data_IF_956552482811
#
_entry.id   IF_956552482811
#
_cell.length_a   1.000
_cell.length_b   1.000
_cell.length_c   1.000
_cell.angle_alpha   90.00
_cell.angle_beta   90.00
_cell.angle_gamma   90.00
#
_symmetry.space_group_name_H-M   'P 1'
#
loop_
_entity.id
_entity.type
_entity.pdbx_description
1 polymer ?
#
# COMPACT_ATOMS: atom_id res chain seq x y z
N UNK A 1 -5.58 -20.55 23.67
CA UNK A 1 -5.31 -20.05 22.87
C UNK A 1 -6.72 -18.40 22.51
N UNK A 2 -6.45 -17.33 23.01
CA UNK A 2 -7.13 -16.57 23.47
C UNK A 2 -7.84 -16.59 21.38
N UNK A 3 -8.86 -16.43 21.90
CA UNK A 3 -9.83 -15.94 20.58
C UNK A 3 -9.56 -15.08 19.46
N UNK A 4 -8.75 -15.27 18.24
CA UNK A 4 -8.66 -13.93 17.76
C UNK A 4 -9.71 -13.17 17.02
N UNK A 5 -9.48 -12.35 17.33
CA UNK A 5 -10.90 -11.58 16.18
C UNK A 5 -10.47 -11.16 15.53
N UNK A 6 -11.69 -10.95 14.33
CA UNK A 6 -11.66 -10.45 12.91
C UNK A 6 -10.86 -9.00 13.23
N UNK A 7 -11.10 -8.16 14.76
CA UNK A 7 -10.58 -6.69 14.50
C UNK A 7 -8.75 -7.27 14.41
N UNK A 8 -8.16 -8.39 15.13
CA UNK A 8 -6.70 -8.96 14.80
C UNK A 8 -6.20 -8.92 13.92
N UNK A 9 -7.19 -9.40 12.72
CA UNK A 9 -6.37 -10.20 11.78
C UNK A 9 -6.27 -8.71 11.06
N UNK A 10 -7.45 -7.60 10.69
CA UNK A 10 -7.67 -6.31 10.15
C UNK A 10 -6.33 -5.84 10.47
N UNK A 11 -6.20 -5.01 11.32
CA UNK A 11 -5.09 -4.37 12.25
C UNK A 11 -3.62 -5.36 11.40
N UNK A 12 -3.65 -6.60 11.56
CA UNK A 12 -2.49 -6.77 11.25
C UNK A 12 -2.14 -7.04 9.49
N UNK A 13 -3.31 -6.80 8.53
CA UNK A 13 -3.17 -6.18 7.74
C UNK A 13 -3.04 -5.34 7.12
N UNK A 14 -3.41 -4.05 7.93
CA UNK A 14 -3.03 -3.09 7.80
C UNK A 14 -1.83 -2.59 8.03
N UNK A 15 -1.19 -3.03 8.90
CA UNK A 15 0.24 -3.22 9.38
C UNK A 15 1.40 -3.46 8.38
N UNK A 16 0.74 -5.01 7.69
CA UNK A 16 1.66 -5.67 6.83
C UNK A 16 1.65 -4.80 5.70
N UNK A 17 0.30 -4.79 5.37
CA UNK A 17 0.25 -3.95 3.69
C UNK A 17 0.63 -2.65 3.55
N UNK A 18 1.28 -1.76 4.77
CA UNK A 18 1.71 -0.53 4.79
C UNK A 18 3.05 -1.02 4.57
N UNK A 19 3.81 -1.55 5.24
CA UNK A 19 5.10 -2.04 5.47
C UNK A 19 5.56 -2.49 4.04
N UNK A 20 4.57 -3.14 3.34
CA UNK A 20 5.31 -3.28 2.12
C UNK A 20 4.46 -1.82 1.10
N UNK A 21 3.06 -1.38 1.32
CA UNK A 21 3.36 -0.38 0.04
C UNK A 21 4.56 0.15 0.12
N UNK A 22 4.88 0.46 1.62
CA UNK A 22 5.99 1.87 1.54
C UNK A 22 7.32 1.57 0.03
N UNK A 23 8.09 0.29 0.50
CA UNK A 23 9.44 0.11 -0.23
C UNK A 23 8.60 0.06 -1.67
N UNK A 24 7.23 -0.26 -2.19
CA UNK A 24 6.82 -0.67 -3.36
C UNK A 24 6.72 0.71 -3.53
N UNK A 25 6.25 1.35 -3.33
CA UNK A 25 5.77 2.95 -3.54
C UNK A 25 6.95 3.92 -3.96
N UNK A 26 8.11 3.91 -2.65
CA UNK A 26 9.37 4.06 -3.34
C UNK A 26 9.90 3.73 -4.81
N UNK A 27 9.74 2.09 -4.89
CA UNK A 27 10.74 1.91 -6.00
C UNK A 27 9.85 1.84 -7.32
N UNK A 28 8.32 2.22 -7.23
CA UNK A 28 7.57 3.02 -8.13
C UNK A 28 7.65 4.21 -8.90
N UNK A 29 7.83 4.71 -8.16
CA UNK A 29 8.75 7.02 -8.13
C UNK A 29 9.77 6.68 -8.33
N UNK A 30 10.70 5.98 -7.89
CA UNK A 30 11.42 6.05 -8.20
C UNK A 30 12.19 5.32 -9.82
N UNK A 31 11.63 4.57 -10.63
CA UNK A 31 11.45 3.74 -11.74
C UNK A 31 10.55 5.04 -12.57
N UNK A 32 9.85 5.89 -12.36
CA UNK A 32 9.02 6.74 -12.99
C UNK A 32 9.81 7.95 -13.59
N UNK A 33 10.56 8.08 -12.10
CA UNK A 33 11.50 9.53 -12.37
C UNK A 33 12.60 8.79 -13.21
N UNK A 34 13.11 7.95 -13.13
CA UNK A 34 14.00 7.52 -14.14
C UNK A 34 13.27 7.62 -15.70
N UNK A 35 12.35 7.06 -15.91
CA UNK A 35 11.33 6.90 -17.39
C UNK A 35 11.23 8.22 -17.62
N UNK A 36 10.73 9.31 -16.68
CA UNK A 36 11.25 10.73 -17.28
C UNK A 36 12.42 11.47 -17.83
N UNK A 37 13.58 10.64 -17.06
CA UNK A 37 14.74 11.37 -17.26
C UNK A 37 15.08 12.17 -16.59
N UNK A 38 14.04 12.39 -15.25
CA UNK A 38 14.35 13.64 -14.31
C UNK A 38 15.15 12.99 -13.22
N UNK A 39 15.77 14.10 -12.66
CA UNK A 39 17.16 14.01 -11.57
C UNK A 39 17.98 13.24 -11.86
N UNK A 40 18.76 13.23 -12.58
CA UNK A 40 20.03 12.14 -13.23
C UNK A 40 19.67 10.62 -13.60
N UNK A 41 18.78 10.24 -13.12
CA UNK A 41 18.64 8.69 -12.95
C UNK A 41 18.43 8.29 -14.47
N UNK A 42 18.36 8.87 -15.77
CA UNK A 42 18.61 8.52 -16.88
C UNK A 42 19.74 7.60 -17.02
N UNK A 43 21.10 8.01 -16.06
CA UNK A 43 22.25 7.31 -15.95
C UNK A 43 22.25 6.31 -15.14
N UNK A 44 21.39 6.51 -13.97
CA UNK A 44 21.78 5.21 -13.47
C UNK A 44 21.35 4.35 -13.14
N UNK A 45 20.02 4.28 -14.07
CA UNK A 45 19.00 2.95 -14.61
C UNK A 45 18.70 3.19 -16.22
N UNK A 46 19.05 2.11 -16.71
CA UNK A 46 18.79 1.79 -18.21
C UNK A 46 17.42 1.92 -18.24
N UNK A 47 16.65 2.68 -19.34
CA UNK A 47 15.33 3.07 -19.39
C UNK A 47 14.66 2.06 -19.40
N UNK A 48 15.41 1.12 -20.69
CA UNK A 48 14.49 -0.79 -20.75
C UNK A 48 14.10 -1.35 -19.25
N UNK A 49 15.16 -1.31 -18.38
CA UNK A 49 15.21 -1.91 -17.00
C UNK A 49 14.23 -0.96 -16.23
N UNK A 50 14.75 0.12 -16.00
CA UNK A 50 13.20 0.85 -15.21
C UNK A 50 12.26 0.53 -15.82
N UNK A 51 11.32 0.33 -17.55
CA UNK A 51 10.07 0.40 -17.87
C UNK A 51 9.88 -0.70 -17.49
N UNK A 52 10.80 -2.08 -17.60
CA UNK A 52 10.64 -3.60 -16.95
C UNK A 52 9.87 -3.53 -15.65
N UNK A 53 11.13 -3.38 -14.83
CA UNK A 53 10.12 -3.04 -13.40
C UNK A 53 9.14 -2.30 -13.15
N UNK A 54 8.55 -1.06 -13.35
CA UNK A 54 8.06 -0.16 -13.45
C UNK A 54 6.38 -1.03 -13.89
N UNK A 55 6.40 -1.69 -14.78
CA UNK A 55 5.66 -2.31 -15.26
C UNK A 55 4.77 -3.12 -14.78
N UNK A 56 5.80 -3.71 -14.16
CA UNK A 56 5.77 -5.25 -13.24
C UNK A 56 5.40 -5.22 -12.01
N UNK A 57 5.68 -3.45 -11.05
CA UNK A 57 5.30 -2.84 -10.13
C UNK A 57 4.01 -2.66 -9.86
N UNK A 58 3.45 -2.18 -11.25
CA UNK A 58 1.72 -1.26 -11.38
C UNK A 58 0.88 -2.63 -10.58
N UNK A 59 0.95 -3.60 -11.23
CA UNK A 59 0.06 -4.37 -10.16
C UNK A 59 0.33 -4.77 -8.74
N UNK A 60 1.16 -4.81 -8.73
CA UNK A 60 1.23 -5.29 -7.29
C UNK A 60 0.81 -3.97 -6.32
N UNK A 61 1.02 -3.35 -7.05
CA UNK A 61 1.02 -1.64 -6.26
C UNK A 61 -0.06 -1.41 -6.18
N UNK A 62 -0.67 -1.60 -7.31
CA UNK A 62 -2.43 -1.35 -7.14
C UNK A 62 -2.83 -2.36 -6.08
N UNK A 63 -3.04 -3.36 -6.19
CA UNK A 63 -3.42 -4.28 -5.31
C UNK A 63 -3.28 -4.14 -3.71
N UNK A 64 -1.97 -3.94 -3.10
CA UNK A 64 -1.48 -3.79 -2.03
C UNK A 64 -1.88 -2.40 -1.37
N UNK A 65 -1.73 -1.08 -2.35
CA UNK A 65 -2.88 -0.18 -2.33
C UNK A 65 -4.18 -0.16 -1.61
N UNK A 66 -5.06 -1.21 -2.98
CA UNK A 66 -6.41 -1.35 -2.75
C UNK A 66 -6.87 -1.90 -1.39
N UNK A 67 -6.16 -3.28 -0.93
CA UNK A 67 -6.10 -3.72 -0.04
C UNK A 67 -5.89 -3.09 1.54
N UNK A 68 -5.21 -2.11 1.43
CA UNK A 68 -4.35 -1.11 2.64
C UNK A 68 -5.86 -0.21 2.67
N UNK A 69 -6.06 0.25 1.61
CA UNK A 69 -6.87 1.69 1.72
C UNK A 69 -8.33 1.16 2.15
N UNK A 70 -8.85 -0.37 1.55
CA UNK A 70 -10.13 -0.94 1.92
C UNK A 70 -10.18 -1.06 3.59
N UNK A 71 -9.09 -1.58 4.12
CA UNK A 71 -9.49 -1.81 5.20
C UNK A 71 -8.47 -1.05 6.22
N UNK A 72 -8.04 0.20 6.07
CA UNK A 72 -7.66 1.23 6.80
C UNK A 72 -8.99 2.29 6.78
N UNK A 73 -9.51 2.36 5.82
CA UNK A 73 -10.92 3.31 5.72
C UNK A 73 -12.29 2.52 6.43
N UNK A 74 -12.25 1.29 5.99
CA UNK A 74 -13.64 0.31 7.39
C UNK A 74 -13.00 0.48 8.84
N UNK A 75 -11.57 0.04 9.15
CA UNK A 75 -10.91 0.89 10.45
C UNK A 75 -11.73 2.19 10.89
N UNK A 76 -11.16 3.40 10.10
CA UNK A 76 -11.10 4.29 10.41
C UNK A 76 -13.17 4.67 10.91
N UNK A 77 -13.80 3.71 9.41
CA UNK A 77 -15.32 4.23 9.91
C UNK A 77 -15.85 3.68 10.97
N UNK A 78 -15.39 3.20 11.70
CA UNK A 78 -15.47 1.87 12.87
C UNK A 78 -15.20 2.79 13.92
N UNK A 79 -13.88 2.93 13.90
CA UNK A 79 -13.20 4.04 14.64
C UNK A 79 -14.38 5.45 15.04
N UNK A 80 -14.41 6.05 13.65
CA UNK A 80 -15.54 6.93 13.92
C UNK A 80 -16.91 6.91 14.38
N UNK A 81 -17.21 5.68 14.82
CA UNK A 81 -18.60 5.23 14.86
C UNK A 81 -19.56 5.64 13.66
N UNK A 82 -18.99 5.41 12.56
CA UNK A 82 -20.14 5.70 11.37
C UNK A 82 -20.23 3.97 10.77
N UNK A 83 -19.93 3.21 11.80
CA UNK A 83 -20.26 1.84 11.34
C UNK A 83 -20.02 0.95 12.64
N UNK A 84 -21.00 0.00 13.01
CA UNK A 84 -20.92 -0.60 14.52
C UNK A 84 -22.20 -0.26 15.13
N UNK A 85 -22.76 -1.22 15.92
CA UNK A 85 -23.45 -0.85 17.17
C UNK A 85 -22.85 0.10 18.20
N UNK A 86 -22.94 1.36 18.19
CA UNK A 86 -23.10 2.14 19.23
C UNK A 86 -23.75 1.15 20.73
N UNK A 87 -22.69 1.34 21.42
CA UNK A 87 -23.61 0.28 22.97
C UNK A 87 -24.03 1.87 23.22
N UNK A 88 -25.26 2.02 23.44
CA UNK A 88 -25.81 3.14 24.14
C UNK A 88 -25.04 2.72 25.47
N UNK A 89 -24.56 4.01 26.10
CA UNK A 89 -24.05 4.33 27.50
C UNK A 89 -25.94 4.62 28.25
#
# INVERSE_FOLDING_TARGET
>A
MGKRTINYYLIKTVRLSGWILLPVMLLYIGTGFALCGKLGFSEALNVQKALAIHKIFDWPLVAVFLVHAIVAVYLAMRRWGWIGKRKKA
#
